data_IF_832999218494
#
_entry.id   IF_832999218494
#
_cell.length_a   1.000
_cell.length_b   1.000
_cell.length_c   1.000
_cell.angle_alpha   90.00
_cell.angle_beta   90.00
_cell.angle_gamma   90.00
#
_symmetry.space_group_name_H-M   'P 1'
#
loop_
_entity.id
_entity.type
_entity.pdbx_description
1 polymer ?
#
# COMPACT_ATOMS: atom_id res chain seq x y z
N UNK A 1 15.46 7.45 -8.33
CA UNK A 1 14.28 7.19 -7.67
C UNK A 1 14.36 5.45 -7.93
N UNK A 2 14.09 4.87 -6.92
CA UNK A 2 14.01 3.42 -6.38
C UNK A 2 12.78 3.20 -6.82
N UNK A 3 12.31 2.21 -8.00
CA UNK A 3 11.00 1.73 -7.93
C UNK A 3 10.51 0.89 -7.07
N UNK A 4 9.00 1.10 -6.83
CA UNK A 4 8.30 0.24 -5.89
C UNK A 4 7.96 -0.71 -6.18
N UNK A 5 8.22 -1.99 -4.94
CA UNK A 5 7.99 -3.62 -5.32
C UNK A 5 7.11 -4.01 -4.46
N UNK A 6 6.79 -5.13 -4.08
CA UNK A 6 5.75 -5.74 -3.65
C UNK A 6 6.63 -5.97 -2.43
N UNK A 7 5.86 -5.96 -1.16
CA UNK A 7 6.32 -6.28 -0.12
C UNK A 7 7.33 -4.54 0.65
N UNK A 8 6.44 -4.09 -0.18
CA UNK A 8 7.42 -2.53 0.58
C UNK A 8 6.19 -1.84 1.04
N UNK A 9 6.30 -0.63 1.69
CA UNK A 9 5.09 0.36 2.32
C UNK A 9 5.31 1.49 1.63
N UNK A 10 4.08 1.99 1.26
CA UNK A 10 3.87 3.22 0.80
C UNK A 10 2.45 4.53 1.21
N UNK A 11 2.54 5.19 0.96
CA UNK A 11 1.98 6.37 1.68
C UNK A 11 0.85 6.71 -0.17
N UNK A 12 -0.09 6.06 0.38
CA UNK A 12 -1.65 6.55 -0.48
C UNK A 12 -2.38 7.14 -0.28
N UNK A 13 -3.41 8.01 -1.23
CA UNK A 13 -4.13 8.57 -0.78
C UNK A 13 -5.74 7.56 -0.42
N UNK A 14 -6.51 7.68 0.32
CA UNK A 14 -7.66 6.50 -0.08
C UNK A 14 -8.74 7.15 1.14
N UNK A 15 -9.84 7.00 0.26
CA UNK A 15 -10.83 7.21 0.90
C UNK A 15 -10.90 9.01 1.62
N UNK A 16 -10.67 9.91 0.84
CA UNK A 16 -10.51 11.14 1.18
C UNK A 16 -9.17 11.48 2.02
N UNK A 17 -8.27 10.55 2.68
CA UNK A 17 -7.37 10.68 3.24
C UNK A 17 -6.54 10.27 3.34
N UNK A 18 -4.70 10.30 3.74
CA UNK A 18 -3.86 9.55 3.93
C UNK A 18 -3.51 8.33 4.83
N UNK A 19 -2.98 7.38 3.84
CA UNK A 19 -2.85 6.16 4.83
C UNK A 19 -1.71 5.47 4.44
N UNK A 20 -1.25 4.28 5.12
CA UNK A 20 0.21 3.38 4.90
C UNK A 20 -0.74 2.42 4.47
N UNK A 21 0.32 1.86 3.26
CA UNK A 21 0.05 0.90 2.16
C UNK A 21 0.92 -0.14 2.32
N UNK A 22 0.84 -1.27 2.53
CA UNK A 22 1.53 -2.69 1.94
C UNK A 22 1.52 -2.98 0.94
N UNK A 23 1.90 -2.79 -0.32
CA UNK A 23 1.81 -3.60 -1.91
C UNK A 23 2.13 -4.93 -1.48
N UNK A 24 1.37 -6.04 -2.67
CA UNK A 24 1.16 -6.92 -2.18
C UNK A 24 1.44 -7.76 -3.75
N UNK A 25 0.95 -7.01 -4.62
CA UNK A 25 0.91 -7.18 -6.55
C UNK A 25 0.99 -5.72 -7.24
N UNK A 26 1.96 -5.77 -8.17
CA UNK A 26 1.71 -5.00 -8.94
C UNK A 26 1.10 -5.54 -10.54
N UNK A 27 0.90 -4.91 -10.75
CA UNK A 27 -0.24 -5.55 -12.24
C UNK A 27 0.26 -4.11 -13.36
N UNK A 28 1.11 -4.46 -14.21
CA UNK A 28 1.55 -3.99 -15.31
C UNK A 28 0.45 -4.28 -16.64
N UNK A 29 0.22 -3.01 -17.27
CA UNK A 29 -0.57 -3.03 -18.61
C UNK A 29 0.56 -4.22 -19.87
N UNK A 30 0.19 -5.40 -20.58
CA UNK A 30 0.87 -5.70 -21.49
C UNK A 30 0.31 -5.50 -22.84
N UNK A 31 1.01 -5.20 -23.57
CA UNK A 31 0.28 -5.34 -25.38
C UNK A 31 0.18 -6.23 -25.60
N UNK A 32 -0.53 -7.05 -25.88
CA UNK A 32 0.05 -8.05 -27.14
C UNK A 32 -1.30 -7.84 -28.32
N UNK A 33 -1.24 -8.12 -30.00
CA UNK A 33 -1.63 -7.52 -30.65
C UNK A 33 -3.56 -8.55 -30.38
N UNK A 34 -4.15 -7.35 -29.89
CA UNK A 34 -6.06 -7.87 -29.77
C UNK A 34 -6.41 -7.48 -28.47
N UNK A 35 -5.61 -7.58 -27.36
CA UNK A 35 -6.18 -7.72 -25.82
C UNK A 35 -5.59 -7.20 -24.78
N UNK A 36 -5.94 -6.32 -23.65
CA UNK A 36 -5.10 -5.50 -22.65
C UNK A 36 -4.93 -6.85 -21.56
N UNK A 37 -4.08 -7.57 -21.19
CA UNK A 37 -3.74 -8.59 -20.49
C UNK A 37 -3.30 -7.59 -19.29
N UNK A 38 -3.63 -8.31 -18.03
CA UNK A 38 -2.83 -7.94 -16.57
C UNK A 38 -1.83 -8.80 -16.51
N UNK A 39 -0.47 -8.29 -16.15
CA UNK A 39 0.24 -9.31 -15.82
C UNK A 39 0.82 -9.03 -14.54
N UNK A 40 1.39 -9.97 -13.97
CA UNK A 40 2.43 -9.30 -12.48
C UNK A 40 3.67 -9.02 -13.00
N UNK A 41 4.05 -7.65 -12.49
CA UNK A 41 4.90 -7.13 -12.64
C UNK A 41 5.82 -6.80 -11.20
N UNK A 42 7.16 -6.58 -11.24
CA UNK A 42 8.06 -6.77 -10.17
C UNK A 42 8.56 -5.10 -10.21
N UNK A 43 7.82 -4.19 -10.95
CA UNK A 43 8.40 -2.67 -11.02
C UNK A 43 7.34 -1.91 -11.70
N UNK A 44 7.41 -0.61 -11.38
CA UNK A 44 5.86 0.07 -11.73
C UNK A 44 6.02 0.84 -13.21
N UNK A 45 6.86 0.74 -13.53
CA UNK A 45 7.18 0.95 -14.94
C UNK A 45 6.24 1.68 -15.86
N UNK A 46 4.81 0.75 -16.03
CA UNK A 46 4.25 0.48 -16.98
C UNK A 46 2.91 -0.08 -15.87
N UNK A 47 2.19 0.79 -14.70
CA UNK A 47 1.47 0.02 -13.79
C UNK A 47 -0.36 0.01 -14.63
N UNK A 48 -0.80 -0.89 -14.25
CA UNK A 48 -2.60 -0.55 -14.37
C UNK A 48 -2.90 0.03 -13.23
N UNK A 49 -2.43 -0.98 -12.18
CA UNK A 49 -3.16 -0.60 -10.60
C UNK A 49 -1.60 -1.79 -9.51
N UNK A 50 -1.79 -1.23 -8.41
CA UNK A 50 -1.03 -2.69 -7.31
C UNK A 50 -2.17 -2.30 -6.24
N UNK A 51 -2.41 -3.62 -5.80
CA UNK A 51 -3.27 -4.25 -4.94
C UNK A 51 -2.33 -4.28 -3.56
N UNK A 52 -2.82 -3.45 -2.48
CA UNK A 52 -2.29 -3.11 -1.32
C UNK A 52 -3.14 -3.38 -0.24
N UNK A 53 -2.79 -3.95 1.18
CA UNK A 53 -3.19 -3.74 2.47
C UNK A 53 -2.84 -2.15 3.02
N UNK A 54 -4.57 -1.83 3.21
CA UNK A 54 -4.52 -1.08 3.92
C UNK A 54 -4.51 -0.36 5.52
N UNK A 55 -3.56 0.41 5.98
CA UNK A 55 -3.88 0.92 7.39
C UNK A 55 -3.85 2.09 7.71
N UNK A 56 -4.59 2.24 8.93
CA UNK A 56 -5.22 3.39 9.30
C UNK A 56 -4.39 3.85 10.61
N UNK A 57 -3.79 5.00 10.97
CA UNK A 57 -3.57 5.53 11.95
C UNK A 57 -4.27 5.46 12.85
N UNK A 58 -3.52 4.43 14.71
CA UNK A 58 -4.20 4.11 15.36
C UNK A 58 -3.48 5.01 16.58
N UNK A 59 -2.23 4.82 17.14
CA UNK A 59 -1.37 5.33 18.02
C UNK A 59 -0.17 5.82 17.72
N UNK A 60 -0.09 6.98 17.88
CA UNK A 60 1.37 7.52 16.81
C UNK A 60 2.07 6.64 16.04
N UNK A 61 2.93 6.37 16.34
CA UNK A 61 3.97 5.19 15.40
C UNK A 61 3.38 4.06 14.76
N UNK A 62 2.10 3.76 15.89
CA UNK A 62 1.56 2.69 15.06
C UNK A 62 -0.15 2.79 14.28
N UNK A 63 -0.09 1.75 13.34
CA UNK A 63 -1.38 1.73 12.66
C UNK A 63 -1.96 0.31 12.15
N UNK A 64 -2.76 0.23 12.23
CA UNK A 64 -3.58 -1.25 12.46
C UNK A 64 -4.71 -0.98 10.93
N UNK A 65 -4.57 -2.61 10.52
CA UNK A 65 -5.23 -2.80 9.41
C UNK A 65 -6.76 -2.49 9.37
N UNK A 66 -7.10 -1.31 8.34
CA UNK A 66 -8.57 -1.02 8.51
C UNK A 66 -9.53 -2.93 8.33
N UNK A 67 -10.44 -3.00 9.08
CA UNK A 67 -11.40 -3.81 9.62
C UNK A 67 -12.74 -3.47 9.12
N UNK A 68 -13.20 -2.09 8.98
CA UNK A 68 -14.43 -1.84 9.29
C UNK A 68 -15.33 -2.28 7.91
N UNK A 69 -15.01 -2.09 6.59
CA UNK A 69 -15.98 -2.61 5.66
C UNK A 69 -16.19 -4.40 5.69
N UNK A 70 -15.48 -4.94 6.46
CA UNK A 70 -15.10 -6.91 6.34
C UNK A 70 -15.31 -7.17 7.53
N UNK A 71 -15.30 -6.13 8.90
CA UNK A 71 -15.43 -6.87 10.89
C UNK A 71 -16.15 -8.19 10.01
N UNK A 72 -16.99 -8.39 9.95
CA UNK A 72 -17.96 -9.79 10.07
C UNK A 72 -16.82 -10.77 8.86
N UNK A 73 -16.06 -10.86 8.37
CA UNK A 73 -15.36 -11.67 7.66
C UNK A 73 -14.02 -12.07 8.40
N UNK A 74 -13.78 -11.10 9.44
CA UNK A 74 -12.62 -11.17 9.33
C UNK A 74 -11.28 -10.70 8.77
N UNK A 75 -11.47 -9.96 7.25
CA UNK A 75 -10.95 -9.82 6.12
C UNK A 75 -10.19 -8.65 6.84
N UNK A 76 -8.94 -8.38 5.91
CA UNK A 76 -8.41 -6.92 5.94
C UNK A 76 -8.82 -6.21 4.80
N UNK A 77 -8.78 -5.22 4.96
CA UNK A 77 -9.01 -4.26 3.56
C UNK A 77 -7.96 -4.03 2.57
N UNK A 78 -8.49 -4.34 1.03
CA UNK A 78 -7.47 -4.40 -0.19
C UNK A 78 -8.24 -3.42 -0.71
N UNK A 79 -7.55 -2.63 -1.86
CA UNK A 79 -7.59 -1.59 -2.50
C UNK A 79 -6.73 -1.70 -3.87
N UNK A 80 -6.91 -1.45 -4.97
CA UNK A 80 -6.18 -1.57 -6.21
C UNK A 80 -6.13 0.30 -6.35
N UNK A 81 -4.91 0.69 -5.72
CA UNK A 81 -3.97 2.12 -6.31
C UNK A 81 -3.55 2.12 -8.10
N UNK A 82 -4.15 3.28 -8.04
CA UNK A 82 -3.31 3.78 -9.83
C UNK A 82 -2.14 4.70 -9.42
N UNK A 83 -1.06 4.99 -10.29
CA UNK A 83 0.21 4.90 -9.85
C UNK A 83 0.25 6.70 -9.57
N UNK A 84 -0.89 7.47 -9.62
CA UNK A 84 -1.02 8.77 -9.43
C UNK A 84 -1.74 8.84 -8.08
N UNK A 85 -2.53 8.25 -7.18
CA UNK A 85 -2.91 7.81 -5.89
C UNK A 85 -1.61 7.34 -4.76
N UNK A 86 -0.37 6.98 -5.41
CA UNK A 86 0.94 6.79 -4.65
C UNK A 86 1.48 8.16 -4.33
N UNK A 87 1.88 8.44 -3.10
CA UNK A 87 2.19 9.74 -2.74
C UNK A 87 3.86 9.67 -2.78
N UNK A 88 4.16 8.80 -2.08
CA UNK A 88 5.50 8.29 -1.51
C UNK A 88 6.02 6.51 -1.25
N UNK A 89 7.33 6.71 -1.15
CA UNK A 89 7.52 5.46 -0.40
C UNK A 89 7.94 5.71 0.61
N UNK A 90 6.99 5.10 2.54
CA UNK A 90 7.62 4.80 3.87
C UNK A 90 8.97 4.81 3.43
N UNK A 91 10.00 5.60 4.12
CA UNK A 91 11.71 5.30 4.48
C UNK A 91 11.26 4.20 5.48
N UNK A 92 12.77 3.54 6.04
CA UNK A 92 12.97 3.21 7.01
C UNK A 92 12.28 2.19 7.25
N UNK A 93 12.43 0.96 8.44
CA UNK A 93 11.94 -0.13 8.84
C UNK A 93 10.77 -0.19 9.53
N UNK A 94 9.48 -0.83 8.34
CA UNK A 94 8.28 -1.36 9.51
C UNK A 94 8.21 -2.66 9.65
N UNK A 95 7.67 -2.92 10.80
CA UNK A 95 7.48 -3.72 11.40
C UNK A 95 5.86 -3.95 12.10
N UNK A 96 5.31 -4.92 10.95
CA UNK A 96 3.97 -5.73 11.28
C UNK A 96 4.04 -7.29 11.98
N UNK A 97 3.16 -6.85 12.75
CA UNK A 97 2.88 -8.12 14.30
C UNK A 97 2.93 -9.56 13.08
N UNK A 98 2.48 -10.32 13.91
CA UNK A 98 2.26 -11.63 13.21
C UNK A 98 1.11 -12.22 12.93
N UNK A 99 0.03 -11.18 13.50
CA UNK A 99 -0.91 -11.06 13.12
C UNK A 99 -1.42 -10.74 11.83
N UNK A 100 -0.87 -9.77 11.65
CA UNK A 100 -0.75 -8.86 10.06
C UNK A 100 -2.17 -7.84 10.39
N UNK A 101 -2.40 -7.47 11.65
CA UNK A 101 -3.25 -6.24 11.95
C UNK A 101 -2.75 -4.85 12.10
N UNK A 102 -1.63 -5.18 12.79
CA UNK A 102 -0.62 -3.53 13.45
C UNK A 102 0.51 -3.86 12.66
N UNK A 103 0.71 -2.15 11.77
CA UNK A 103 2.26 -1.98 11.39
C UNK A 103 2.73 -0.81 12.74
N UNK A 104 4.00 -1.30 12.96
CA UNK A 104 4.74 -0.38 13.56
C UNK A 104 5.50 0.48 12.62
N UNK A 105 5.80 1.70 12.34
CA UNK A 105 6.45 2.30 11.53
C UNK A 105 7.22 2.99 12.51
N UNK A 106 8.90 2.82 11.90
CA UNK A 106 9.80 3.89 12.52
C UNK A 106 9.44 5.34 12.87
N UNK A 107 10.36 5.96 14.09
CA UNK A 107 9.62 7.87 13.96
C UNK A 107 10.25 8.33 12.54
N UNK A 108 10.67 7.86 12.02
CA UNK A 108 11.37 8.57 10.67
C UNK A 108 9.97 8.33 9.58
N UNK A 109 9.95 7.58 8.78
CA UNK A 109 8.65 6.89 8.69
C UNK A 109 7.29 8.14 9.06
N UNK A 110 7.08 7.84 10.03
CA UNK A 110 5.58 8.41 11.14
C UNK A 110 5.87 9.77 10.39
N UNK A 111 7.17 10.60 10.86
CA UNK A 111 7.67 12.03 10.70
C UNK A 111 7.67 12.55 9.58
N UNK A 112 7.79 11.67 8.28
CA UNK A 112 7.19 11.76 7.11
C UNK A 112 5.64 12.00 6.68
N UNK A 113 4.75 10.79 7.55
CA UNK A 113 3.31 11.00 7.36
C UNK A 113 3.07 11.88 7.64
N UNK A 114 2.80 12.51 8.93
CA UNK A 114 2.47 13.84 9.65
C UNK A 114 2.94 14.81 8.51
N UNK A 115 4.12 15.51 7.71
CA UNK A 115 4.14 16.57 6.81
C UNK A 115 3.64 15.96 5.69
N UNK A 116 2.98 15.62 5.38
CA UNK A 116 2.02 15.24 4.05
C UNK A 116 0.27 15.64 4.29
#
# INVERSE_FOLDING_TARGET
>A
HLPLQAEQYCIVIYDNGLYIAKVLAIYSRTGGKGTAHAGLSTNIGLVSYASVQIFEPWLQTRFRAILAKVVHLRSLTFAHHMSDEVVTMLPGTQTLTADKTTLEVDPVGYSLFLQL
#
